data_IF_960374653290
#
_entry.id   IF_960374653290
#
_cell.length_a   1.000
_cell.length_b   1.000
_cell.length_c   1.000
_cell.angle_alpha   90.00
_cell.angle_beta   90.00
_cell.angle_gamma   90.00
#
_symmetry.space_group_name_H-M   'P 1'
#
loop_
_entity.id
_entity.type
_entity.pdbx_description
1 polymer ?
#
# COMPACT_ATOMS: atom_id res chain seq x y z
N UNK A 1 44.88 3.56 -8.76
CA UNK A 1 43.77 2.73 -8.66
C UNK A 1 42.49 2.90 -8.68
N UNK A 2 41.32 3.02 -9.97
CA UNK A 2 39.63 3.19 -9.81
C UNK A 2 39.29 1.76 -9.19
N UNK A 3 39.01 2.12 -7.89
CA UNK A 3 37.32 1.04 -7.44
C UNK A 3 36.71 1.63 -8.13
N UNK A 4 36.21 0.69 -9.49
CA UNK A 4 34.50 1.15 -9.97
C UNK A 4 33.90 -0.07 -9.03
N UNK A 5 33.04 0.36 -8.25
CA UNK A 5 32.00 0.21 -7.44
C UNK A 5 31.02 -0.08 -8.68
N UNK A 6 30.82 -1.76 -8.57
CA UNK A 6 29.87 -2.29 -9.45
C UNK A 6 28.60 -1.63 -9.23
N UNK A 7 27.71 -1.49 -9.98
CA UNK A 7 26.24 -1.34 -9.90
C UNK A 7 25.49 -1.84 -8.94
N UNK A 8 25.73 -3.48 -9.30
CA UNK A 8 25.17 -4.71 -8.47
C UNK A 8 25.36 -4.39 -6.82
N UNK A 9 26.35 -3.74 -6.41
CA UNK A 9 26.16 -4.14 -4.74
C UNK A 9 25.68 -2.74 -4.25
N UNK A 10 24.81 -2.03 -4.94
CA UNK A 10 24.70 -0.86 -4.18
C UNK A 10 22.62 -1.20 -3.95
N UNK A 11 22.11 -2.04 -4.79
CA UNK A 11 21.41 -2.94 -5.10
C UNK A 11 20.76 -3.85 -4.40
N UNK A 12 21.91 -4.50 -3.62
CA UNK A 12 21.60 -5.62 -2.98
C UNK A 12 21.28 -5.43 -1.44
N UNK A 13 20.19 -4.79 -1.23
CA UNK A 13 18.96 -4.66 0.03
C UNK A 13 19.16 -6.04 0.43
N UNK A 14 19.61 -6.45 1.81
CA UNK A 14 19.29 -7.60 2.45
C UNK A 14 17.85 -8.07 2.62
N UNK A 15 17.48 -9.34 2.40
CA UNK A 15 16.16 -9.84 2.29
C UNK A 15 15.28 -9.44 3.95
N UNK A 16 16.32 -9.01 4.39
CA UNK A 16 15.37 -8.21 6.30
C UNK A 16 14.78 -7.35 5.85
N UNK A 17 14.73 -6.55 4.97
CA UNK A 17 14.39 -5.21 5.16
C UNK A 17 13.17 -4.77 4.88
N UNK A 18 12.29 -5.64 4.20
CA UNK A 18 10.83 -5.93 4.37
C UNK A 18 9.63 -5.10 5.19
N UNK A 19 10.06 -6.14 6.47
CA UNK A 19 9.50 -5.83 7.40
C UNK A 19 9.23 -4.18 8.32
N UNK A 20 10.18 -3.98 7.93
CA UNK A 20 10.59 -2.57 8.43
C UNK A 20 9.87 -1.04 7.60
N UNK A 21 9.00 -1.64 6.83
CA UNK A 21 8.21 -0.60 5.66
C UNK A 21 7.05 -0.46 6.60
N UNK A 22 6.58 -1.17 7.76
CA UNK A 22 5.51 -0.57 8.59
C UNK A 22 6.01 0.02 10.11
N UNK A 23 7.10 0.13 10.18
CA UNK A 23 7.78 0.96 11.33
C UNK A 23 8.19 2.63 11.22
N UNK A 24 7.90 2.66 9.97
CA UNK A 24 8.11 4.36 9.94
C UNK A 24 9.34 4.74 9.28
N UNK A 25 10.40 3.71 8.97
CA UNK A 25 11.54 4.09 8.33
C UNK A 25 11.53 4.94 7.00
N UNK A 26 10.45 4.63 6.47
CA UNK A 26 9.81 5.36 4.62
C UNK A 26 8.95 6.64 4.68
N UNK A 27 9.12 7.06 3.59
CA UNK A 27 8.41 8.19 3.13
C UNK A 27 7.27 7.77 2.58
N UNK A 28 5.35 7.63 2.87
CA UNK A 28 4.81 6.92 2.20
C UNK A 28 4.11 7.55 1.07
N UNK A 29 3.98 7.13 -0.16
CA UNK A 29 3.49 8.12 -0.97
C UNK A 29 1.76 7.65 -0.92
N UNK A 30 0.86 8.61 -0.64
CA UNK A 30 -0.14 8.21 -0.18
C UNK A 30 -1.29 9.16 -1.26
N UNK A 31 -2.61 8.45 -2.44
CA UNK A 31 -3.53 9.29 -3.20
C UNK A 31 -4.61 9.53 -2.15
N UNK A 32 -4.88 10.55 -1.95
CA UNK A 32 -6.40 11.17 -1.31
C UNK A 32 -6.95 12.25 -1.78
N UNK A 33 -8.28 11.72 -2.40
CA UNK A 33 -9.26 12.94 -3.18
C UNK A 33 -8.56 13.45 -4.27
N UNK A 34 -7.96 12.73 -5.03
CA UNK A 34 -7.60 12.65 -6.33
C UNK A 34 -5.90 13.37 -6.57
N UNK A 35 -5.60 13.73 -4.52
CA UNK A 35 -4.18 14.48 -4.56
C UNK A 35 -3.08 13.28 -3.87
N UNK A 36 -2.46 13.74 -4.52
CA UNK A 36 -0.66 13.13 -3.66
C UNK A 36 -0.37 13.40 -2.44
N UNK A 37 0.63 12.46 -1.58
CA UNK A 37 0.61 13.77 -0.45
C UNK A 37 1.69 12.83 0.20
N UNK A 38 2.80 12.86 0.66
CA UNK A 38 3.91 11.95 1.10
C UNK A 38 3.04 12.53 2.59
N UNK A 39 3.50 10.80 3.54
CA UNK A 39 3.78 10.58 4.91
C UNK A 39 4.73 10.24 5.20
N UNK A 40 5.53 10.75 6.43
CA UNK A 40 6.35 10.21 7.14
C UNK A 40 6.44 11.00 8.78
N UNK A 41 6.37 9.34 9.38
CA UNK A 41 6.19 9.36 10.72
C UNK A 41 4.51 9.76 11.07
N UNK A 42 4.71 11.14 11.66
CA UNK A 42 3.44 11.90 12.30
C UNK A 42 3.06 12.59 11.27
N UNK A 43 3.82 12.75 10.11
CA UNK A 43 3.86 14.58 9.24
C UNK A 43 3.45 13.83 8.23
N UNK A 44 2.45 14.81 7.74
CA UNK A 44 1.38 14.41 6.39
C UNK A 44 1.66 15.67 5.33
N UNK A 45 2.27 15.59 4.07
CA UNK A 45 2.69 16.85 3.77
C UNK A 45 1.69 16.71 1.92
N UNK A 46 1.13 17.72 1.43
CA UNK A 46 0.45 17.81 0.19
C UNK A 46 1.82 17.97 -1.20
N UNK A 47 1.57 17.27 -1.84
CA UNK A 47 3.00 17.62 -2.95
C UNK A 47 1.85 18.36 -3.73
N UNK A 48 2.51 19.67 -3.67
CA UNK A 48 2.28 20.86 -4.66
C UNK A 48 3.15 21.27 -5.83
N UNK A 49 2.44 21.68 -6.92
CA UNK A 49 3.46 22.30 -8.49
C UNK A 49 4.13 23.50 -7.70
N UNK A 50 4.83 24.37 -8.75
CA UNK A 50 5.04 25.60 -8.41
C UNK A 50 4.53 26.92 -7.94
N UNK A 51 3.12 27.10 -8.24
CA UNK A 51 2.32 27.59 -7.93
C UNK A 51 1.75 27.46 -6.49
N UNK A 52 1.86 26.32 -5.80
CA UNK A 52 1.08 25.81 -4.81
C UNK A 52 -0.08 25.04 -4.33
N UNK A 53 -0.17 24.83 -6.02
CA UNK A 53 -1.58 24.06 -5.88
C UNK A 53 -1.72 22.30 -5.99
N UNK A 54 -1.95 21.55 -5.26
CA UNK A 54 -1.82 20.18 -5.12
C UNK A 54 -2.40 19.52 -6.23
N UNK A 55 -0.60 18.59 -6.48
CA UNK A 55 -0.71 17.46 -7.34
C UNK A 55 -1.92 16.59 -7.58
N UNK A 56 -2.49 16.31 -8.94
CA UNK A 56 -2.97 15.51 -9.85
C UNK A 56 -2.61 14.14 -9.77
N UNK A 57 -1.36 14.55 -10.25
CA UNK A 57 -0.02 13.60 -10.95
C UNK A 57 1.12 14.27 -10.60
N UNK A 58 2.34 12.20 -10.59
CA UNK A 58 3.45 12.85 -10.16
C UNK A 58 4.10 11.55 -11.12
N UNK A 59 5.56 12.05 -11.25
CA UNK A 59 6.40 11.13 -11.81
C UNK A 59 6.93 10.37 -11.03
N UNK A 60 7.69 9.28 -11.14
CA UNK A 60 7.86 7.94 -10.36
C UNK A 60 9.24 7.17 -10.88
N UNK A 61 10.19 6.93 -10.34
CA UNK A 61 10.97 5.63 -10.46
C UNK A 61 10.36 4.58 -10.15
N UNK A 62 10.38 3.57 -10.26
CA UNK A 62 9.69 2.26 -9.54
C UNK A 62 11.15 1.66 -9.61
N UNK A 63 11.70 1.36 -8.46
CA UNK A 63 12.78 0.80 -7.82
C UNK A 63 12.79 -0.95 -7.55
N UNK A 64 11.57 -1.19 -7.08
CA UNK A 64 11.12 -2.42 -6.32
C UNK A 64 9.94 -2.51 -6.42
N UNK A 65 9.36 -3.60 -6.75
CA UNK A 65 7.56 -3.54 -6.16
C UNK A 65 7.98 -5.85 -5.76
N UNK A 66 6.24 -5.14 -4.79
CA UNK A 66 6.26 -7.07 -4.17
C UNK A 66 5.08 -7.50 -5.29
N UNK A 67 5.93 -8.92 -5.59
CA UNK A 67 5.02 -9.57 -6.45
C UNK A 67 3.30 -9.49 -6.25
N UNK A 68 3.17 -9.32 -4.75
CA UNK A 68 1.51 -9.24 -4.59
C UNK A 68 1.03 -8.10 -3.59
N UNK A 69 0.18 -7.95 -4.18
CA UNK A 69 -0.56 -6.38 -3.54
C UNK A 69 -0.96 -6.64 -2.56
N UNK A 70 -0.57 -5.54 -1.71
CA UNK A 70 -1.80 -6.09 -0.03
C UNK A 70 -2.75 -5.46 -0.23
N UNK A 71 -3.65 -6.21 0.92
CA UNK A 71 -5.20 -6.51 0.65
C UNK A 71 -5.40 -5.78 2.44
N UNK A 72 -6.70 -5.12 2.19
CA UNK A 72 -7.84 -5.19 3.21
C UNK A 72 -8.94 -5.00 2.92
N UNK A 73 -10.26 -5.62 4.32
CA UNK A 73 -10.83 -5.63 4.32
C UNK A 73 -12.13 -5.48 5.17
N UNK A 74 -12.88 -4.46 4.99
CA UNK A 74 -13.80 -3.54 6.19
C UNK A 74 -15.09 -4.53 5.83
N UNK A 75 -15.56 -4.87 7.17
CA UNK A 75 -17.36 -5.67 6.89
C UNK A 75 -18.46 -4.40 6.51
N UNK A 76 -18.28 -3.70 7.28
CA UNK A 76 -18.74 -2.34 7.64
C UNK A 76 -18.66 -1.23 6.00
N UNK A 77 -17.74 -1.50 5.15
CA UNK A 77 -17.08 -0.51 4.52
C UNK A 77 -16.23 0.32 4.79
N UNK A 78 -15.06 0.83 3.85
CA UNK A 78 -14.23 1.76 4.38
C UNK A 78 -14.89 3.26 3.99
N UNK A 79 -15.23 3.82 5.06
CA UNK A 79 -15.18 5.17 4.87
C UNK A 79 -13.99 6.40 4.98
N UNK A 80 -13.94 6.76 3.97
CA UNK A 80 -12.77 7.87 3.66
C UNK A 80 -12.55 9.35 5.15
N UNK A 81 -11.31 8.89 5.93
CA UNK A 81 -10.89 9.70 6.76
C UNK A 81 -11.30 8.55 7.91
N UNK A 82 -11.83 7.64 8.04
CA UNK A 82 -12.05 6.76 9.10
C UNK A 82 -10.81 6.18 9.76
N UNK A 83 -10.80 6.21 11.16
CA UNK A 83 -9.19 5.54 11.87
C UNK A 83 -9.36 3.82 12.11
N UNK A 84 -10.71 3.72 11.68
CA UNK A 84 -10.70 2.11 12.18
C UNK A 84 -9.92 1.15 11.22
N UNK A 85 -9.02 -0.08 12.30
CA UNK A 85 -8.58 -0.85 11.92
C UNK A 85 -9.45 -1.94 10.74
N UNK A 86 -8.50 -2.27 9.92
CA UNK A 86 -9.44 -3.25 8.69
C UNK A 86 -9.92 -4.39 9.77
N UNK A 87 -10.84 -5.02 9.65
CA UNK A 87 -11.52 -6.85 10.02
C UNK A 87 -10.33 -7.38 9.44
N UNK A 88 -9.75 -7.33 8.56
CA UNK A 88 -8.77 -8.52 7.87
C UNK A 88 -7.96 -7.74 7.10
N UNK A 89 -6.78 -7.52 7.05
CA UNK A 89 -5.67 -7.38 6.07
C UNK A 89 -4.05 -8.37 5.72
N UNK A 90 -3.94 -8.03 4.77
CA UNK A 90 -2.77 -8.95 4.64
C UNK A 90 -1.65 -8.08 3.64
N UNK A 91 -0.45 -7.87 4.22
CA UNK A 91 0.75 -6.85 3.72
C UNK A 91 1.06 -7.38 2.47
N UNK A 92 1.31 -8.98 2.66
CA UNK A 92 1.86 -9.82 1.12
C UNK A 92 0.89 -10.13 0.26
N UNK A 93 -0.13 -10.06 0.48
CA UNK A 93 -1.34 -10.88 -0.16
C UNK A 93 -1.58 -11.94 -0.23
N UNK A 94 -1.05 -12.48 0.26
CA UNK A 94 -1.49 -14.16 0.20
C UNK A 94 -1.37 -14.75 1.25
N UNK A 95 -1.19 -14.48 2.27
CA UNK A 95 -2.29 -15.11 3.67
C UNK A 95 -2.79 -13.95 4.80
N UNK A 96 -3.60 -14.01 5.92
CA UNK A 96 -4.02 -12.97 6.63
C UNK A 96 -2.77 -12.77 7.51
N UNK A 97 -2.95 -11.01 7.59
CA UNK A 97 -2.18 -10.70 9.20
C UNK A 97 -2.50 -11.15 10.40
N UNK A 98 -1.68 -11.86 10.93
CA UNK A 98 -1.92 -12.28 12.82
C UNK A 98 -2.65 -10.73 12.96
N UNK A 99 -2.52 -10.00 13.15
CA UNK A 99 -2.94 -8.54 13.73
C UNK A 99 -4.22 -8.86 13.40
N UNK A 100 -5.36 -8.96 11.84
CA UNK A 100 -6.49 -9.26 11.90
C UNK A 100 -7.00 -9.46 12.73
N UNK A 101 -7.90 -8.84 12.80
CA UNK A 101 -8.99 -8.92 13.97
C UNK A 101 -10.16 -10.04 13.67
N UNK A 102 -10.59 -10.20 12.45
CA UNK A 102 -11.41 -10.89 11.84
C UNK A 102 -11.12 -11.43 10.64
N UNK A 103 -10.21 -12.50 10.26
CA UNK A 103 -9.56 -12.91 9.40
C UNK A 103 -10.71 -13.45 8.32
N UNK A 104 -10.91 -13.43 7.10
CA UNK A 104 -11.80 -14.32 6.26
C UNK A 104 -11.94 -15.01 5.67
N UNK A 105 -10.18 -15.91 5.25
CA UNK A 105 -9.93 -16.83 5.01
C UNK A 105 -8.32 -17.12 5.38
N UNK A 106 -8.10 -18.20 5.38
CA UNK A 106 -7.45 -18.95 5.35
C UNK A 106 -5.72 -18.53 4.35
N UNK A 107 -6.37 -18.04 3.85
CA UNK A 107 -5.49 -17.50 1.99
C UNK A 107 -6.39 -16.56 1.36
N UNK A 108 -5.47 -15.72 0.73
CA UNK A 108 -6.24 -14.24 0.09
C UNK A 108 -6.77 -14.92 -1.09
N UNK A 109 -5.54 -15.83 -2.12
CA UNK A 109 -6.14 -16.70 -2.98
C UNK A 109 -7.31 -17.21 -3.17
N UNK A 110 -7.84 -17.79 -2.18
CA UNK A 110 -9.34 -18.35 -1.91
C UNK A 110 -10.29 -17.48 -1.55
N UNK A 111 -10.07 -16.75 -0.43
CA UNK A 111 -10.69 -15.43 -0.07
C UNK A 111 -11.99 -15.33 -0.67
N UNK A 112 -13.73 -15.27 -0.76
CA UNK A 112 -14.40 -14.63 -1.30
C UNK A 112 -14.71 -13.43 -1.59
N UNK A 113 -13.78 -12.72 -0.47
CA UNK A 113 -13.43 -10.92 -0.38
C UNK A 113 -12.79 -10.63 -1.60
N UNK A 114 -11.77 -11.71 -1.76
CA UNK A 114 -10.82 -11.17 -2.85
C UNK A 114 -11.21 -11.53 -4.14
N UNK A 115 -12.11 -12.62 -4.92
CA UNK A 115 -13.01 -12.72 -6.04
C UNK A 115 -13.12 -11.07 -6.34
N UNK A 116 -13.40 -11.25 -7.85
CA UNK A 116 -13.55 -10.70 -8.62
C UNK A 116 -15.01 -10.42 -9.02
N UNK A 117 -15.90 -10.14 -8.44
CA UNK A 117 -17.42 -9.73 -8.73
C UNK A 117 -17.97 -10.24 -7.21
N UNK A 118 -16.78 -9.94 -6.14
CA UNK A 118 -17.27 -9.82 -4.92
C UNK A 118 -17.77 -8.88 -4.33
N UNK A 119 -17.62 -7.64 -4.84
CA UNK A 119 -18.30 -6.21 -4.50
C UNK A 119 -19.54 -6.05 -6.01
N UNK A 120 -20.64 -5.38 -5.36
CA UNK A 120 -21.41 -4.44 -6.56
C UNK A 120 -21.06 -2.68 -5.79
N UNK A 121 -20.41 -2.03 -6.70
CA UNK A 121 -20.60 -0.82 -6.87
C UNK A 121 -22.19 -0.38 -6.43
N UNK A 122 -22.26 0.71 -6.37
CA UNK A 122 -23.40 1.76 -6.09
C UNK A 122 -24.17 1.98 -8.09
N UNK A 123 -23.21 1.80 -8.92
CA UNK A 123 -23.60 1.79 -10.43
C UNK A 123 -23.68 0.30 -10.53
N UNK A 124 -23.85 -0.61 -10.21
CA UNK A 124 -24.00 -1.90 -10.59
C UNK A 124 -22.72 -2.74 -11.24
N UNK A 125 -21.53 -2.17 -11.12
CA UNK A 125 -20.32 -2.52 -11.38
C UNK A 125 -19.78 -3.75 -10.51
N UNK A 126 -19.25 -5.03 -10.94
CA UNK A 126 -18.54 -6.15 -10.34
C UNK A 126 -17.10 -5.45 -10.21
N UNK A 127 -16.45 -5.79 -8.52
CA UNK A 127 -15.29 -5.40 -8.36
C UNK A 127 -14.74 -6.45 -7.38
N UNK A 128 -13.58 -6.21 -6.61
CA UNK A 128 -13.54 -6.96 -5.70
C UNK A 128 -12.53 -5.72 -4.36
#
# INVERSE_FOLDING_TARGET
MNNIVKHADIFSAPASVVPEFASGGYAVLSPRGSKWRIKYKADENMITDADGDPKSTIELVIIDAPPHISKTYYAAGYTEGSVEAPDCQSIDGIVPDPASTSPQSKSCATCPHAQFGSRITANGKKGK
#
